data_IF_286469963427
#
_entry.id   IF_286469963427
#
_cell.length_a   1.000
_cell.length_b   1.000
_cell.length_c   1.000
_cell.angle_alpha   90.00
_cell.angle_beta   90.00
_cell.angle_gamma   90.00
#
_symmetry.space_group_name_H-M   'P 1'
#
loop_
_entity.id
_entity.type
_entity.pdbx_description
1 polymer ?
2 non-polymer ?
3 non-polymer ?
4 non-polymer ?
5 water ?
#
# COMPACT_ATOMS: atom_id res chain seq x y z
N UNK A 21 7.52 -27.52 -0.36
CA UNK A 21 8.07 -26.37 0.47
C UNK A 21 8.91 -25.40 -0.39
N UNK A 22 8.73 -24.11 -0.15
CA UNK A 22 9.42 -23.12 -0.97
C UNK A 22 10.38 -22.39 -0.03
N UNK A 23 10.73 -21.16 -0.41
CA UNK A 23 11.68 -20.36 0.32
C UNK A 23 11.30 -20.11 1.73
N UNK A 24 12.30 -19.81 2.56
CA UNK A 24 12.08 -19.45 3.92
C UNK A 24 11.96 -17.91 4.01
N UNK A 25 10.92 -17.48 4.71
CA UNK A 25 10.60 -16.04 4.92
C UNK A 25 10.64 -15.77 6.40
N UNK A 26 11.28 -14.66 6.81
CA UNK A 26 11.16 -14.15 8.15
C UNK A 26 10.28 -12.90 8.14
N UNK A 27 9.15 -12.96 8.85
CA UNK A 27 8.19 -11.87 8.92
C UNK A 27 8.32 -11.11 10.22
N UNK A 28 8.92 -9.91 10.16
CA UNK A 28 9.09 -9.05 11.30
C UNK A 28 7.88 -8.10 11.38
N UNK A 29 7.44 -7.84 12.60
CA UNK A 29 6.19 -7.08 12.81
C UNK A 29 4.97 -7.93 12.52
N UNK A 30 5.10 -9.26 12.73
CA UNK A 30 4.10 -10.21 12.36
C UNK A 30 2.73 -10.02 13.06
N UNK A 31 2.70 -9.29 14.18
CA UNK A 31 1.47 -9.02 14.90
C UNK A 31 0.83 -7.66 14.72
N UNK A 32 1.33 -6.88 13.77
CA UNK A 32 0.80 -5.56 13.44
C UNK A 32 -0.34 -5.57 12.43
N UNK A 33 -0.76 -4.39 11.98
CA UNK A 33 -1.91 -4.34 11.09
C UNK A 33 -1.64 -5.12 9.80
N UNK A 34 -0.50 -4.84 9.12
CA UNK A 34 -0.18 -5.61 7.92
C UNK A 34 0.35 -7.00 8.28
N UNK A 35 1.01 -7.11 9.43
CA UNK A 35 1.65 -8.39 9.80
C UNK A 35 0.66 -9.52 9.82
N UNK A 36 -0.46 -9.31 10.50
CA UNK A 36 -1.44 -10.39 10.65
C UNK A 36 -2.11 -10.72 9.33
N UNK A 37 -2.33 -9.73 8.48
CA UNK A 37 -2.88 -10.01 7.17
C UNK A 37 -1.94 -10.89 6.29
N UNK A 38 -0.65 -10.51 6.30
CA UNK A 38 0.37 -11.29 5.59
C UNK A 38 0.48 -12.71 6.13
N UNK A 39 0.51 -12.82 7.45
CA UNK A 39 0.64 -14.13 8.14
C UNK A 39 -0.51 -15.03 7.73
N UNK A 40 -1.70 -14.44 7.70
CA UNK A 40 -2.88 -15.16 7.30
C UNK A 40 -2.80 -15.67 5.87
N UNK A 41 -2.39 -14.84 4.92
CA UNK A 41 -2.21 -15.29 3.54
C UNK A 41 -1.03 -16.21 3.32
N UNK A 42 0.05 -16.03 4.08
CA UNK A 42 1.19 -16.93 3.93
C UNK A 42 0.90 -18.37 4.46
N UNK A 43 -0.03 -18.49 5.40
CA UNK A 43 -0.44 -19.82 5.91
C UNK A 43 -1.06 -20.61 4.85
N UNK A 44 -1.58 -20.00 3.79
CA UNK A 44 -2.21 -20.71 2.70
C UNK A 44 -1.26 -20.94 1.56
N UNK A 45 0.06 -20.85 1.77
CA UNK A 45 1.06 -21.07 0.72
C UNK A 45 2.04 -22.10 1.25
N UNK A 46 2.98 -22.45 0.40
CA UNK A 46 4.03 -23.44 0.73
C UNK A 46 5.33 -22.81 1.23
N UNK A 47 5.36 -21.50 1.43
CA UNK A 47 6.51 -20.84 2.02
C UNK A 47 6.73 -21.34 3.45
N UNK A 48 7.97 -21.45 3.87
CA UNK A 48 8.25 -21.69 5.29
C UNK A 48 8.45 -20.37 6.02
N UNK A 49 7.62 -20.08 7.00
CA UNK A 49 7.62 -18.74 7.57
C UNK A 49 7.93 -18.80 9.04
N UNK A 50 8.87 -17.94 9.48
CA UNK A 50 9.11 -17.60 10.86
C UNK A 50 8.58 -16.21 11.19
N UNK A 51 7.95 -16.05 12.33
CA UNK A 51 7.25 -14.83 12.70
C UNK A 51 7.96 -14.19 13.86
N UNK A 52 8.30 -12.91 13.74
CA UNK A 52 8.96 -12.16 14.82
C UNK A 52 8.13 -10.99 15.22
N UNK A 53 7.81 -10.89 16.51
CA UNK A 53 6.97 -9.80 17.02
C UNK A 53 7.40 -9.47 18.45
N UNK A 54 7.63 -8.18 18.73
CA UNK A 54 8.06 -7.70 20.04
C UNK A 54 6.92 -7.41 21.04
N UNK A 55 5.74 -6.99 20.59
CA UNK A 55 4.65 -6.66 21.51
C UNK A 55 3.85 -7.89 21.97
N UNK A 56 3.52 -7.92 23.26
CA UNK A 56 2.62 -8.92 23.81
C UNK A 56 1.26 -8.96 23.09
N UNK A 57 0.66 -7.78 22.90
CA UNK A 57 -0.58 -7.66 22.13
C UNK A 57 -0.52 -8.33 20.76
N UNK A 58 0.59 -8.15 20.04
CA UNK A 58 0.71 -8.68 18.70
C UNK A 58 0.93 -10.16 18.71
N UNK A 59 1.75 -10.61 19.64
CA UNK A 59 1.94 -12.04 19.86
C UNK A 59 0.65 -12.77 20.16
N UNK A 60 -0.20 -12.11 20.98
CA UNK A 60 -1.57 -12.60 21.31
C UNK A 60 -2.44 -12.67 20.09
N UNK A 61 -2.45 -11.62 19.25
CA UNK A 61 -3.31 -11.68 18.04
C UNK A 61 -2.95 -12.89 17.16
N UNK A 62 -1.65 -13.05 16.89
CA UNK A 62 -1.17 -14.16 16.12
C UNK A 62 -1.57 -15.50 16.67
N UNK A 63 -1.35 -15.65 17.98
CA UNK A 63 -1.76 -16.84 18.71
C UNK A 63 -3.29 -17.10 18.57
N UNK A 64 -4.08 -16.12 18.94
CA UNK A 64 -5.53 -16.30 18.98
C UNK A 64 -6.14 -16.51 17.61
N UNK A 65 -5.78 -15.63 16.66
CA UNK A 65 -6.46 -15.56 15.36
C UNK A 65 -5.93 -16.58 14.39
N UNK A 66 -4.65 -16.92 14.48
CA UNK A 66 -4.05 -17.82 13.55
C UNK A 66 -3.43 -19.07 14.14
N UNK A 67 -3.31 -19.19 15.47
CA UNK A 67 -2.67 -20.32 16.13
C UNK A 67 -1.15 -20.35 15.91
N UNK A 68 -0.54 -19.18 15.65
CA UNK A 68 0.89 -19.11 15.35
C UNK A 68 1.64 -18.65 16.56
N UNK A 69 2.82 -19.25 16.75
CA UNK A 69 3.79 -18.88 17.80
C UNK A 69 4.90 -18.00 17.18
N UNK A 70 5.38 -17.01 17.90
CA UNK A 70 6.56 -16.25 17.45
C UNK A 70 7.88 -16.85 17.93
N UNK A 71 8.97 -16.53 17.19
CA UNK A 71 10.34 -16.99 17.46
C UNK A 71 11.33 -15.83 17.60
N UNK A 72 12.56 -16.14 18.02
CA UNK A 72 13.58 -15.09 18.15
C UNK A 72 14.07 -14.68 16.73
N UNK A 73 14.66 -13.50 16.67
CA UNK A 73 15.39 -13.05 15.48
C UNK A 73 16.36 -14.11 14.94
N UNK A 74 17.20 -14.65 15.83
CA UNK A 74 18.22 -15.61 15.42
C UNK A 74 17.57 -16.83 14.78
N UNK A 75 16.52 -17.34 15.41
CA UNK A 75 15.81 -18.46 14.81
C UNK A 75 15.18 -18.11 13.46
N UNK A 76 14.58 -16.91 13.39
CA UNK A 76 13.89 -16.45 12.16
C UNK A 76 14.87 -16.26 11.03
N UNK A 77 16.10 -15.85 11.36
CA UNK A 77 17.09 -15.54 10.29
C UNK A 77 17.95 -16.68 9.81
N UNK A 78 17.88 -17.81 10.53
CA UNK A 78 18.70 -18.98 10.23
C UNK A 78 18.25 -19.56 8.87
N UNK A 79 19.16 -19.56 7.89
CA UNK A 79 18.90 -19.97 6.51
C UNK A 79 17.73 -19.24 5.80
N UNK A 80 17.52 -17.98 6.18
CA UNK A 80 16.45 -17.16 5.59
C UNK A 80 16.71 -16.79 4.13
N UNK A 81 15.69 -16.75 3.29
CA UNK A 81 15.82 -16.29 1.87
C UNK A 81 15.25 -14.85 1.72
N UNK A 82 14.10 -14.61 2.38
CA UNK A 82 13.34 -13.31 2.25
C UNK A 82 12.99 -12.79 3.66
N UNK A 83 13.36 -11.56 3.95
CA UNK A 83 13.02 -10.88 5.15
C UNK A 83 11.97 -9.82 4.79
N UNK A 84 10.81 -9.91 5.40
CA UNK A 84 9.73 -8.91 5.22
C UNK A 84 9.67 -8.02 6.44
N UNK A 85 9.92 -6.72 6.26
CA UNK A 85 9.92 -5.81 7.38
C UNK A 85 8.53 -5.12 7.48
N UNK A 86 7.55 -5.81 8.08
CA UNK A 86 6.23 -5.24 8.28
C UNK A 86 6.19 -4.43 9.58
N UNK A 87 7.09 -3.45 9.67
CA UNK A 87 7.26 -2.61 10.84
C UNK A 87 7.03 -1.17 10.43
N UNK A 88 6.93 -0.25 11.40
CA UNK A 88 6.64 1.08 10.93
C UNK A 88 7.74 1.72 10.12
N UNK A 89 7.36 2.56 9.18
CA UNK A 89 8.33 3.17 8.26
C UNK A 89 9.45 3.99 8.97
N UNK A 90 9.09 4.65 10.07
CA UNK A 90 10.00 5.43 10.83
C UNK A 90 11.11 4.58 11.50
N UNK A 91 10.92 3.28 11.58
CA UNK A 91 11.99 2.41 12.14
C UNK A 91 12.49 1.31 11.22
N UNK A 92 12.11 1.35 9.95
CA UNK A 92 12.66 0.37 9.01
C UNK A 92 14.17 0.49 8.96
N UNK A 93 14.71 1.70 8.90
CA UNK A 93 16.17 1.81 8.88
C UNK A 93 16.86 1.23 10.08
N UNK A 94 16.36 1.55 11.24
CA UNK A 94 16.92 1.06 12.48
C UNK A 94 16.89 -0.46 12.59
N UNK A 95 15.76 -1.05 12.29
CA UNK A 95 15.58 -2.48 12.34
C UNK A 95 16.38 -3.20 11.29
N UNK A 96 16.42 -2.67 10.07
CA UNK A 96 17.24 -3.24 9.02
C UNK A 96 18.76 -3.21 9.43
N UNK A 97 19.21 -2.12 10.02
CA UNK A 97 20.60 -2.02 10.48
C UNK A 97 20.94 -3.05 11.58
N UNK A 98 19.98 -3.35 12.44
CA UNK A 98 20.17 -4.37 13.46
C UNK A 98 20.35 -5.77 12.91
N UNK A 99 19.53 -6.12 11.93
CA UNK A 99 19.54 -7.43 11.40
C UNK A 99 20.43 -7.70 10.19
N UNK A 100 20.72 -6.68 9.40
CA UNK A 100 21.57 -6.83 8.22
C UNK A 100 22.89 -7.64 8.41
N UNK A 101 23.65 -7.45 9.51
CA UNK A 101 24.88 -8.28 9.70
C UNK A 101 24.66 -9.79 9.75
N UNK A 102 23.41 -10.18 10.04
CA UNK A 102 23.00 -11.60 9.98
C UNK A 102 22.57 -12.09 8.67
N UNK A 103 22.54 -11.22 7.65
CA UNK A 103 22.00 -11.60 6.36
C UNK A 103 23.16 -11.84 5.39
N UNK A 104 23.16 -13.00 4.76
CA UNK A 104 24.16 -13.40 3.79
C UNK A 104 23.92 -12.68 2.49
N UNK A 105 24.94 -12.59 1.67
CA UNK A 105 24.75 -12.02 0.32
C UNK A 105 23.64 -12.71 -0.43
N UNK A 106 22.84 -11.92 -1.15
CA UNK A 106 21.73 -12.49 -1.95
C UNK A 106 20.42 -12.61 -1.16
N UNK A 107 20.40 -12.42 0.16
CA UNK A 107 19.14 -12.38 0.91
C UNK A 107 18.33 -11.15 0.45
N UNK A 108 17.04 -11.34 0.30
CA UNK A 108 16.10 -10.25 -0.05
C UNK A 108 15.58 -9.65 1.24
N UNK A 109 15.63 -8.33 1.28
CA UNK A 109 14.96 -7.56 2.33
C UNK A 109 13.80 -6.84 1.60
N UNK A 110 12.58 -7.08 2.06
CA UNK A 110 11.36 -6.59 1.39
C UNK A 110 10.62 -5.66 2.32
N UNK A 111 10.24 -4.50 1.76
CA UNK A 111 9.36 -3.61 2.48
C UNK A 111 8.04 -3.58 1.80
N UNK A 112 7.07 -3.02 2.52
CA UNK A 112 5.69 -2.92 1.97
C UNK A 112 5.32 -1.52 1.53
N UNK A 113 6.31 -0.62 1.47
CA UNK A 113 6.08 0.79 1.21
C UNK A 113 7.36 1.37 0.73
N UNK A 114 7.27 2.26 -0.22
CA UNK A 114 8.48 2.89 -0.80
C UNK A 114 9.21 3.99 -0.01
N UNK A 115 8.63 4.45 1.08
CA UNK A 115 9.11 5.66 1.77
C UNK A 115 10.56 5.55 2.35
N UNK A 116 10.74 4.58 3.23
CA UNK A 116 12.05 4.37 3.86
C UNK A 116 13.15 3.99 2.86
N UNK A 117 12.81 3.12 1.90
CA UNK A 117 13.79 2.87 0.77
C UNK A 117 14.16 4.11 -0.07
N UNK A 118 13.15 4.89 -0.41
CA UNK A 118 13.36 6.14 -1.17
C UNK A 118 14.22 7.12 -0.38
N UNK A 119 14.02 7.18 0.95
CA UNK A 119 14.72 8.11 1.81
C UNK A 119 16.20 7.70 2.03
N UNK A 120 16.60 6.53 1.47
CA UNK A 120 17.97 5.96 1.64
C UNK A 120 18.21 5.37 3.02
N UNK A 121 17.20 4.89 3.74
CA UNK A 121 17.37 4.33 5.06
C UNK A 121 17.88 2.88 5.11
N UNK A 122 17.90 2.17 3.96
CA UNK A 122 18.30 0.77 4.01
C UNK A 122 19.81 0.67 4.12
N UNK A 123 20.31 -0.43 4.70
CA UNK A 123 21.78 -0.54 4.88
C UNK A 123 22.60 -0.37 3.61
N UNK A 124 23.89 0.02 3.80
CA UNK A 124 24.85 0.11 2.68
C UNK A 124 25.48 -1.22 2.47
N UNK A 125 24.78 -2.04 1.75
CA UNK A 125 25.10 -3.42 1.50
C UNK A 125 24.81 -3.74 0.02
N UNK A 126 25.75 -3.47 -0.90
CA UNK A 126 25.53 -3.71 -2.34
C UNK A 126 25.18 -5.18 -2.69
N UNK A 127 25.55 -6.08 -1.78
CA UNK A 127 25.37 -7.49 -1.89
C UNK A 127 24.05 -8.06 -1.43
N UNK A 128 23.15 -7.19 -0.91
CA UNK A 128 21.81 -7.63 -0.61
C UNK A 128 20.82 -7.22 -1.70
N UNK A 129 19.71 -7.97 -1.76
CA UNK A 129 18.59 -7.64 -2.65
C UNK A 129 17.52 -6.85 -1.88
N UNK A 130 17.06 -5.70 -2.46
CA UNK A 130 16.06 -4.82 -1.81
C UNK A 130 14.85 -4.77 -2.73
N UNK A 131 13.69 -5.07 -2.16
CA UNK A 131 12.44 -5.22 -2.97
C UNK A 131 11.32 -4.52 -2.22
N UNK A 132 10.50 -3.77 -2.95
CA UNK A 132 9.33 -3.08 -2.32
C UNK A 132 8.06 -3.59 -3.02
N UNK A 133 7.00 -3.86 -2.25
CA UNK A 133 5.74 -4.32 -2.85
C UNK A 133 4.57 -3.68 -2.07
N UNK A 134 3.75 -2.91 -2.80
CA UNK A 134 2.71 -2.09 -2.19
C UNK A 134 1.43 -2.44 -2.95
N UNK A 135 0.36 -2.62 -2.23
CA UNK A 135 -0.89 -2.99 -2.90
C UNK A 135 -1.67 -1.76 -3.43
N UNK A 136 -2.47 -1.99 -4.47
CA UNK A 136 -3.41 -0.97 -4.98
C UNK A 136 -4.70 -0.80 -4.17
N UNK A 137 -5.12 -1.88 -3.49
CA UNK A 137 -6.46 -2.08 -2.95
C UNK A 137 -7.45 -2.34 -4.09
N UNK A 138 -8.58 -3.04 -3.76
CA UNK A 138 -9.61 -3.33 -4.78
C UNK A 138 -10.22 -2.02 -5.38
N UNK A 139 -10.38 -2.01 -6.68
CA UNK A 139 -10.89 -0.86 -7.42
C UNK A 139 -12.24 -0.38 -6.94
N UNK A 140 -12.46 0.93 -6.79
CA UNK A 140 -13.76 1.48 -6.41
C UNK A 140 -14.90 1.08 -7.40
N UNK A 141 -14.56 0.96 -8.69
CA UNK A 141 -15.46 0.46 -9.77
C UNK A 141 -14.96 -0.92 -10.10
N UNK A 142 -15.79 -1.89 -9.76
CA UNK A 142 -15.44 -3.35 -9.83
C UNK A 142 -16.75 -4.12 -10.01
N UNK A 143 -16.71 -5.28 -10.65
CA UNK A 143 -17.91 -6.06 -10.62
C UNK A 143 -17.71 -7.43 -10.04
N UNK A 144 -17.34 -7.41 -8.78
CA UNK A 144 -17.17 -8.59 -7.98
C UNK A 144 -18.57 -9.19 -7.83
N UNK A 145 -18.80 -10.35 -8.47
CA UNK A 145 -20.00 -11.21 -8.20
C UNK A 145 -20.08 -11.59 -6.72
N UNK A 146 -18.96 -11.96 -6.10
CA UNK A 146 -19.04 -12.38 -4.72
C UNK A 146 -19.40 -11.12 -3.84
N UNK A 147 -20.59 -11.14 -3.16
CA UNK A 147 -20.89 -9.99 -2.25
C UNK A 147 -19.77 -9.70 -1.16
N UNK A 148 -19.16 -10.77 -0.58
CA UNK A 148 -18.02 -10.75 0.35
C UNK A 148 -16.69 -10.11 -0.19
N UNK A 149 -16.44 -10.41 -1.45
CA UNK A 149 -15.51 -9.63 -2.20
C UNK A 149 -16.01 -8.20 -2.41
N UNK A 150 -17.32 -7.94 -2.60
CA UNK A 150 -17.82 -6.51 -2.83
C UNK A 150 -17.60 -5.60 -1.59
N UNK A 151 -17.70 -6.24 -0.42
CA UNK A 151 -17.42 -5.63 0.90
C UNK A 151 -15.93 -5.71 1.46
N UNK A 152 -15.01 -6.34 0.72
CA UNK A 152 -13.53 -6.28 1.00
C UNK A 152 -12.95 -5.02 0.36
N UNK A 153 -12.92 -3.92 1.13
CA UNK A 153 -12.38 -2.62 0.72
C UNK A 153 -10.85 -2.56 0.72
N UNK A 154 -10.25 -3.32 1.59
CA UNK A 154 -8.80 -3.26 1.84
C UNK A 154 -7.99 -4.14 0.92
N UNK A 155 -8.55 -5.30 0.58
CA UNK A 155 -7.83 -6.28 -0.21
C UNK A 155 -7.15 -7.30 0.70
N UNK A 156 -6.72 -8.37 0.08
CA UNK A 156 -6.04 -9.45 0.78
C UNK A 156 -6.99 -10.39 1.44
N UNK A 157 -8.29 -10.20 1.22
CA UNK A 157 -9.35 -11.02 1.80
C UNK A 157 -10.01 -11.81 0.65
N UNK A 158 -11.11 -11.28 0.13
CA UNK A 158 -11.85 -11.90 -0.96
C UNK A 158 -11.84 -11.18 -2.27
N UNK A 159 -11.62 -9.85 -2.30
CA UNK A 159 -11.70 -9.10 -3.56
C UNK A 159 -10.27 -9.07 -4.12
N UNK A 160 -10.17 -9.13 -5.43
CA UNK A 160 -8.90 -9.03 -6.14
C UNK A 160 -8.37 -7.59 -6.08
N UNK A 161 -7.05 -7.50 -6.01
CA UNK A 161 -6.37 -6.20 -6.08
C UNK A 161 -5.14 -6.27 -6.88
N UNK A 162 -4.85 -5.20 -7.58
CA UNK A 162 -3.59 -5.05 -8.25
C UNK A 162 -2.47 -4.72 -7.26
N UNK A 163 -1.25 -5.06 -7.67
CA UNK A 163 -0.04 -4.78 -6.86
C UNK A 163 1.01 -4.06 -7.68
N UNK A 164 1.85 -3.31 -6.98
CA UNK A 164 2.99 -2.64 -7.59
C UNK A 164 4.26 -3.03 -6.84
N UNK A 165 5.28 -3.43 -7.57
CA UNK A 165 6.55 -3.83 -6.97
C UNK A 165 7.75 -3.21 -7.66
N UNK A 166 8.84 -3.08 -6.90
CA UNK A 166 10.10 -2.56 -7.44
C UNK A 166 11.27 -3.40 -6.95
N UNK A 167 12.17 -3.75 -7.88
CA UNK A 167 13.48 -4.33 -7.48
C UNK A 167 14.47 -3.17 -7.39
N UNK A 168 14.76 -2.72 -6.17
CA UNK A 168 15.59 -1.56 -5.97
C UNK A 168 17.11 -1.91 -6.14
N UNK A 169 17.47 -3.10 -5.71
CA UNK A 169 18.80 -3.68 -5.93
C UNK A 169 18.79 -5.17 -5.89
N UNK A 170 19.69 -5.73 -6.71
CA UNK A 170 19.80 -7.14 -6.86
C UNK A 170 19.74 -7.58 -8.31
N UNK A 171 19.93 -8.89 -8.54
CA UNK A 171 19.88 -9.43 -9.90
C UNK A 171 18.45 -9.50 -10.42
N UNK A 172 18.32 -9.44 -11.74
CA UNK A 172 17.06 -9.43 -12.40
C UNK A 172 16.17 -10.61 -11.98
N UNK A 173 16.79 -11.77 -11.83
CA UNK A 173 16.12 -12.97 -11.34
C UNK A 173 15.40 -12.85 -10.01
N UNK A 174 15.93 -12.02 -9.10
CA UNK A 174 15.26 -11.77 -7.82
C UNK A 174 13.90 -11.05 -7.98
N UNK A 175 13.67 -10.35 -9.09
CA UNK A 175 12.36 -9.72 -9.25
C UNK A 175 11.28 -10.79 -9.18
N UNK A 176 11.51 -11.91 -9.83
CA UNK A 176 10.50 -12.92 -9.93
C UNK A 176 10.18 -13.49 -8.61
N UNK A 177 11.17 -13.59 -7.73
CA UNK A 177 10.94 -14.17 -6.45
C UNK A 177 10.14 -13.18 -5.59
N UNK A 178 10.55 -11.95 -5.65
CA UNK A 178 9.86 -10.90 -4.88
C UNK A 178 8.38 -10.78 -5.33
N UNK A 179 8.18 -10.74 -6.62
CA UNK A 179 6.83 -10.65 -7.16
C UNK A 179 5.98 -11.87 -6.72
N UNK A 180 6.58 -13.06 -6.73
CA UNK A 180 5.82 -14.26 -6.24
C UNK A 180 5.38 -14.15 -4.84
N UNK A 181 6.28 -13.65 -3.97
CA UNK A 181 5.91 -13.48 -2.58
C UNK A 181 4.77 -12.43 -2.45
N UNK A 182 4.94 -11.29 -3.12
CA UNK A 182 3.95 -10.21 -3.20
C UNK A 182 2.59 -10.72 -3.63
N UNK A 183 2.59 -11.55 -4.67
CA UNK A 183 1.29 -12.15 -5.10
C UNK A 183 0.66 -13.03 -4.04
N UNK A 184 1.46 -13.73 -3.24
CA UNK A 184 0.89 -14.46 -2.13
C UNK A 184 0.37 -13.63 -0.98
N UNK A 185 1.18 -12.64 -0.50
CA UNK A 185 0.76 -11.85 0.68
C UNK A 185 -0.42 -10.93 0.42
N UNK A 186 -0.60 -10.56 -0.83
CA UNK A 186 -1.67 -9.62 -1.23
C UNK A 186 -2.86 -10.27 -1.95
N UNK A 187 -2.83 -11.58 -2.06
CA UNK A 187 -3.85 -12.33 -2.78
C UNK A 187 -5.29 -12.09 -2.24
N UNK A 188 -6.31 -12.15 -3.12
CA UNK A 188 -6.16 -12.51 -4.55
C UNK A 188 -5.72 -11.30 -5.44
N UNK A 189 -5.08 -11.58 -6.56
CA UNK A 189 -4.49 -10.58 -7.41
C UNK A 189 -5.22 -10.33 -8.67
N UNK A 190 -5.32 -9.06 -9.02
CA UNK A 190 -5.81 -8.58 -10.30
C UNK A 190 -4.63 -8.49 -11.28
N UNK A 191 -3.92 -7.36 -11.35
CA UNK A 191 -2.76 -7.20 -12.19
C UNK A 191 -1.53 -6.95 -11.30
N UNK A 192 -0.35 -7.35 -11.81
CA UNK A 192 0.93 -7.13 -11.07
C UNK A 192 1.86 -6.28 -11.92
N UNK A 193 2.28 -5.12 -11.42
CA UNK A 193 3.10 -4.22 -12.22
C UNK A 193 4.49 -4.12 -11.62
N UNK A 194 5.44 -3.89 -12.51
CA UNK A 194 6.83 -3.58 -12.14
C UNK A 194 7.12 -2.08 -12.33
N UNK A 195 7.56 -1.43 -11.25
CA UNK A 195 7.86 -0.02 -11.22
C UNK A 195 9.26 0.22 -10.68
N UNK A 196 9.76 1.48 -10.78
CA UNK A 196 10.95 1.83 -10.04
C UNK A 196 10.53 2.35 -8.68
N UNK A 197 11.49 2.46 -7.76
CA UNK A 197 11.14 3.10 -6.45
C UNK A 197 10.71 4.58 -6.66
N UNK A 198 11.33 5.28 -7.60
CA UNK A 198 10.93 6.70 -7.86
C UNK A 198 9.48 6.75 -8.32
N UNK A 199 9.09 5.79 -9.16
CA UNK A 199 7.70 5.76 -9.61
C UNK A 199 6.73 5.45 -8.49
N UNK A 200 7.09 4.50 -7.63
CA UNK A 200 6.33 4.19 -6.48
C UNK A 200 6.08 5.40 -5.58
N UNK A 201 7.09 6.24 -5.44
CA UNK A 201 6.98 7.50 -4.68
C UNK A 201 6.03 8.56 -5.28
N UNK A 202 6.01 8.69 -6.62
CA UNK A 202 5.02 9.46 -7.31
C UNK A 202 3.64 8.94 -6.92
N UNK A 203 3.43 7.65 -6.95
CA UNK A 203 2.12 7.06 -6.58
C UNK A 203 1.74 7.32 -5.13
N UNK A 204 2.70 7.18 -4.24
CA UNK A 204 2.43 7.34 -2.80
C UNK A 204 3.70 7.82 -2.12
N UNK A 205 3.74 8.98 -1.48
CA UNK A 205 2.55 9.79 -1.08
C UNK A 205 1.86 10.61 -2.18
N UNK A 206 2.46 10.74 -3.37
CA UNK A 206 2.00 11.82 -4.25
C UNK A 206 0.55 11.76 -4.70
N UNK A 207 0.21 10.70 -5.42
CA UNK A 207 -1.09 10.53 -5.98
C UNK A 207 -2.14 10.10 -4.94
N UNK A 208 -1.85 9.06 -4.16
CA UNK A 208 -2.87 8.50 -3.24
C UNK A 208 -3.13 9.32 -1.98
N UNK A 209 -2.11 10.06 -1.48
CA UNK A 209 -2.22 10.75 -0.19
C UNK A 209 -2.25 12.27 -0.36
N UNK A 210 -1.20 12.82 -0.94
CA UNK A 210 -1.18 14.25 -1.15
C UNK A 210 -2.34 14.72 -2.01
N UNK A 211 -2.57 14.02 -3.11
CA UNK A 211 -3.75 14.28 -3.95
C UNK A 211 -4.99 13.63 -3.46
N UNK A 212 -5.12 12.30 -3.59
CA UNK A 212 -6.41 11.68 -3.37
C UNK A 212 -7.01 11.88 -1.95
N UNK A 213 -6.26 11.56 -0.91
CA UNK A 213 -6.76 11.69 0.46
C UNK A 213 -7.16 13.14 0.74
N UNK A 214 -6.29 14.10 0.37
CA UNK A 214 -6.63 15.52 0.62
C UNK A 214 -7.94 15.95 -0.08
N UNK A 215 -8.12 15.54 -1.35
CA UNK A 215 -9.28 15.96 -2.07
C UNK A 215 -10.55 15.23 -1.60
N UNK A 216 -10.45 13.99 -1.20
CA UNK A 216 -11.61 13.36 -0.51
C UNK A 216 -12.01 14.06 0.82
N UNK A 217 -11.03 14.47 1.58
CA UNK A 217 -11.21 15.34 2.74
C UNK A 217 -11.95 16.62 2.39
N UNK A 218 -11.54 17.29 1.30
CA UNK A 218 -12.22 18.47 0.86
C UNK A 218 -13.67 18.12 0.49
N UNK A 219 -13.89 17.06 -0.27
CA UNK A 219 -15.27 16.66 -0.58
C UNK A 219 -16.13 16.42 0.66
N UNK A 220 -15.54 15.84 1.69
CA UNK A 220 -16.28 15.56 2.91
C UNK A 220 -16.58 16.90 3.65
N UNK A 221 -15.58 17.77 3.67
CA UNK A 221 -15.79 19.11 4.24
C UNK A 221 -16.94 19.84 3.54
N UNK A 222 -16.97 19.75 2.19
CA UNK A 222 -18.04 20.40 1.39
C UNK A 222 -19.36 19.79 1.75
N UNK A 223 -19.41 18.46 1.82
CA UNK A 223 -20.63 17.80 2.18
C UNK A 223 -21.17 18.26 3.57
N UNK A 224 -20.25 18.30 4.50
CA UNK A 224 -20.55 18.74 5.86
C UNK A 224 -21.06 20.17 5.89
N UNK A 225 -20.51 21.03 5.01
CA UNK A 225 -20.94 22.43 4.94
C UNK A 225 -22.43 22.57 4.42
N UNK A 226 -22.81 21.77 3.41
CA UNK A 226 -24.18 21.80 2.94
C UNK A 226 -25.15 21.34 4.06
N UNK A 227 -24.71 20.41 4.92
CA UNK A 227 -25.51 19.93 6.10
C UNK A 227 -25.61 21.00 7.18
N UNK A 228 -24.50 21.64 7.48
CA UNK A 228 -24.48 22.86 8.35
C UNK A 228 -25.50 23.89 7.92
N UNK A 229 -25.63 24.11 6.60
CA UNK A 229 -26.51 25.09 6.00
C UNK A 229 -27.93 24.60 5.92
N UNK A 230 -28.20 23.37 6.37
CA UNK A 230 -29.60 22.82 6.49
C UNK A 230 -29.99 21.68 5.58
N UNK A 231 -29.11 21.23 4.68
CA UNK A 231 -29.43 20.02 3.96
C UNK A 231 -29.43 18.81 4.90
N UNK A 232 -30.46 17.93 4.80
CA UNK A 232 -30.48 16.77 5.67
C UNK A 232 -29.22 15.93 5.48
N UNK A 233 -28.70 15.41 6.54
CA UNK A 233 -27.41 14.77 6.53
C UNK A 233 -27.33 13.60 5.55
N UNK A 234 -28.30 12.71 5.60
CA UNK A 234 -28.32 11.58 4.71
C UNK A 234 -28.53 11.94 3.27
N UNK A 235 -29.30 12.99 3.02
CA UNK A 235 -29.51 13.49 1.64
C UNK A 235 -28.17 13.96 1.06
N UNK A 236 -27.44 14.73 1.82
CA UNK A 236 -26.16 15.23 1.30
C UNK A 236 -25.16 14.08 0.97
N UNK A 237 -25.14 13.08 1.85
CA UNK A 237 -24.31 11.91 1.65
C UNK A 237 -24.75 11.11 0.44
N UNK A 238 -26.08 10.86 0.28
CA UNK A 238 -26.50 10.13 -0.92
C UNK A 238 -26.20 10.88 -2.24
N UNK A 239 -26.42 12.20 -2.21
CA UNK A 239 -26.25 13.01 -3.38
C UNK A 239 -24.81 13.01 -3.83
N UNK A 240 -23.90 13.25 -2.88
CA UNK A 240 -22.46 13.25 -3.17
C UNK A 240 -21.96 11.93 -3.66
N UNK A 241 -22.32 10.86 -2.94
CA UNK A 241 -21.81 9.53 -3.29
C UNK A 241 -22.39 8.99 -4.61
N UNK A 242 -23.66 9.36 -4.93
CA UNK A 242 -24.22 9.00 -6.21
C UNK A 242 -23.62 9.79 -7.37
N UNK A 243 -23.37 11.10 -7.19
CA UNK A 243 -22.76 11.86 -8.26
C UNK A 243 -21.28 11.45 -8.45
N UNK A 244 -20.60 11.09 -7.39
CA UNK A 244 -19.24 10.56 -7.47
C UNK A 244 -19.18 9.30 -8.32
N UNK A 245 -20.24 8.50 -8.20
CA UNK A 245 -20.34 7.27 -8.99
C UNK A 245 -20.40 7.54 -10.47
N UNK A 246 -21.34 8.35 -10.91
CA UNK A 246 -21.56 8.57 -12.34
C UNK A 246 -20.45 9.44 -12.89
N UNK A 247 -20.09 10.50 -12.15
CA UNK A 247 -19.02 11.37 -12.62
C UNK A 247 -17.67 10.67 -12.70
N UNK A 248 -17.35 9.91 -11.64
CA UNK A 248 -16.12 9.16 -11.67
C UNK A 248 -16.08 8.11 -12.74
N UNK A 249 -17.21 7.46 -12.97
CA UNK A 249 -17.21 6.37 -13.99
C UNK A 249 -16.92 6.94 -15.38
N UNK A 250 -17.45 8.12 -15.65
CA UNK A 250 -17.19 8.77 -16.94
C UNK A 250 -15.71 9.32 -17.02
N UNK A 251 -15.29 10.06 -16.00
CA UNK A 251 -13.96 10.74 -16.01
C UNK A 251 -12.87 9.68 -16.14
N UNK A 252 -13.07 8.53 -15.50
CA UNK A 252 -12.04 7.44 -15.45
C UNK A 252 -12.34 6.33 -16.48
N UNK A 253 -13.21 6.63 -17.44
CA UNK A 253 -13.48 5.78 -18.58
C UNK A 253 -13.91 4.39 -18.19
N UNK A 254 -14.61 4.25 -17.08
CA UNK A 254 -15.19 2.99 -16.74
C UNK A 254 -16.38 2.73 -17.70
N UNK A 255 -17.08 3.79 -18.11
CA UNK A 255 -18.19 3.66 -19.09
C UNK A 255 -18.02 4.78 -20.12
N UNK A 256 -18.63 4.62 -21.34
CA UNK A 256 -18.57 5.76 -22.26
C UNK A 256 -19.45 6.87 -21.77
N UNK A 257 -19.18 8.05 -22.27
CA UNK A 257 -20.06 9.16 -21.98
C UNK A 257 -19.22 10.41 -21.99
N UNK A 258 -19.90 11.53 -21.87
CA UNK A 258 -19.23 12.84 -21.84
C UNK A 258 -20.02 13.73 -20.98
N UNK A 259 -19.32 14.65 -20.30
CA UNK A 259 -19.98 15.57 -19.38
C UNK A 259 -20.83 16.54 -20.13
N UNK A 260 -21.99 16.91 -19.57
CA UNK A 260 -22.85 17.94 -20.14
C UNK A 260 -22.15 19.31 -20.19
N UNK A 261 -22.75 20.23 -20.92
CA UNK A 261 -22.17 21.55 -20.95
C UNK A 261 -22.15 22.23 -19.55
N UNK A 262 -23.18 21.97 -18.76
CA UNK A 262 -23.30 22.51 -17.41
C UNK A 262 -22.17 22.02 -16.49
N UNK A 263 -21.84 20.75 -16.61
CA UNK A 263 -20.85 20.16 -15.79
C UNK A 263 -19.48 20.71 -16.20
N UNK A 264 -19.22 20.80 -17.51
CA UNK A 264 -17.99 21.41 -17.98
C UNK A 264 -17.83 22.82 -17.58
N UNK A 265 -18.92 23.57 -17.55
CA UNK A 265 -18.88 24.97 -17.09
C UNK A 265 -18.46 25.05 -15.61
N UNK A 266 -18.97 24.14 -14.86
CA UNK A 266 -18.62 24.13 -13.45
C UNK A 266 -17.12 23.89 -13.22
N UNK A 267 -16.52 23.00 -14.02
CA UNK A 267 -15.08 22.67 -13.95
C UNK A 267 -14.27 23.82 -14.44
N UNK A 268 -14.75 24.41 -15.53
CA UNK A 268 -14.12 25.59 -16.06
C UNK A 268 -13.87 26.69 -15.07
N UNK A 269 -14.89 27.01 -14.30
CA UNK A 269 -14.78 28.01 -13.31
C UNK A 269 -14.23 27.42 -12.00
N UNK A 270 -14.52 26.16 -11.75
CA UNK A 270 -14.18 25.46 -10.48
C UNK A 270 -12.67 25.29 -10.30
N UNK A 271 -11.95 24.97 -11.36
CA UNK A 271 -10.49 24.79 -11.30
C UNK A 271 -9.77 26.02 -10.71
N UNK A 272 -9.96 27.23 -11.30
CA UNK A 272 -9.29 28.39 -10.69
C UNK A 272 -9.96 28.85 -9.38
N UNK A 273 -11.23 28.51 -9.15
CA UNK A 273 -11.87 28.91 -7.95
C UNK A 273 -11.32 28.14 -6.72
N UNK A 274 -11.07 26.82 -6.89
CA UNK A 274 -10.65 25.97 -5.80
C UNK A 274 -9.18 25.77 -5.64
N UNK A 275 -8.41 25.70 -6.75
CA UNK A 275 -7.08 25.16 -6.72
C UNK A 275 -6.03 26.26 -6.84
N UNK A 276 -4.96 26.14 -6.07
CA UNK A 276 -3.74 26.86 -6.37
C UNK A 276 -3.25 26.54 -7.79
N UNK A 277 -2.74 27.56 -8.49
CA UNK A 277 -2.34 27.40 -9.87
C UNK A 277 -1.12 26.51 -10.02
N UNK A 278 -0.36 26.30 -8.93
CA UNK A 278 0.82 25.48 -8.94
C UNK A 278 0.62 24.08 -8.30
N UNK A 279 -0.62 23.64 -8.15
CA UNK A 279 -0.93 22.42 -7.43
C UNK A 279 -0.23 21.17 -7.99
N UNK A 280 -0.07 21.10 -9.32
CA UNK A 280 0.48 19.91 -9.92
C UNK A 280 1.99 19.73 -9.70
N UNK A 281 2.66 20.79 -9.18
CA UNK A 281 4.07 20.73 -8.80
C UNK A 281 4.33 19.88 -7.56
N UNK A 282 3.29 19.33 -6.92
CA UNK A 282 3.53 18.33 -5.91
C UNK A 282 4.31 17.16 -6.43
N UNK A 283 4.25 16.91 -7.74
CA UNK A 283 4.95 15.76 -8.30
C UNK A 283 6.44 16.03 -8.58
N UNK A 284 6.90 17.26 -8.38
CA UNK A 284 8.32 17.59 -8.53
C UNK A 284 9.09 16.79 -7.51
N UNK A 285 10.31 16.42 -7.88
CA UNK A 285 11.07 15.54 -7.01
C UNK A 285 11.31 16.14 -5.65
N UNK A 286 11.58 17.42 -5.59
CA UNK A 286 11.83 18.06 -4.29
C UNK A 286 10.60 17.97 -3.38
N UNK A 287 9.38 18.10 -3.96
CA UNK A 287 8.19 18.08 -3.12
C UNK A 287 7.91 16.64 -2.63
N UNK A 288 8.03 15.67 -3.55
CA UNK A 288 7.86 14.25 -3.23
C UNK A 288 8.84 13.86 -2.08
N UNK A 289 10.09 14.29 -2.26
CA UNK A 289 11.17 13.93 -1.28
C UNK A 289 10.83 14.52 0.09
N UNK A 290 10.36 15.75 0.12
CA UNK A 290 9.93 16.37 1.38
C UNK A 290 8.77 15.70 2.02
N UNK A 291 7.76 15.28 1.19
CA UNK A 291 6.62 14.55 1.72
C UNK A 291 7.05 13.23 2.40
N UNK A 292 8.08 12.58 1.84
CA UNK A 292 8.63 11.34 2.40
C UNK A 292 9.46 11.61 3.69
N UNK A 293 10.24 12.70 3.68
CA UNK A 293 10.94 13.11 4.96
C UNK A 293 9.98 13.27 6.12
N UNK A 294 8.79 13.77 5.86
CA UNK A 294 7.86 14.00 6.95
C UNK A 294 7.31 12.76 7.57
N UNK A 295 7.33 11.63 6.86
CA UNK A 295 6.77 10.38 7.36
C UNK A 295 7.81 9.25 7.62
N UNK A 296 9.09 9.63 7.59
CA UNK A 296 10.20 8.67 7.84
C UNK A 296 11.13 9.19 8.93
#
# INVERSE_FOLDING_TARGET
MGSSHHHHHHSSGLVPRGSHMKEKIALFGAGGKMGVRLAKNLLKSDYRVSHVEVSEVGKKRLKDELGLECVSTEAALDNVDVVILAVPDTIIGKIAAQIAPQLRPGTMVMTLDAAAPFAGHLPDRPDLTYFVAHPCHPLIFNDETDPEARRDYFGGGAAKQSITSALMQGPEEAFDLGEAVAKVIYAPILRSYRLTVDQMALLEPGLSETICATLLQVMREAMDETVRRGVPKEAARDFLLGHMNILGAVIFNEIPGAFSDACNKAIEFGKPRLMRDDWIKVFDREEIAESIRRIT
#
